data_IF_725034169286
#
_entry.id   IF_725034169286
#
_cell.length_a   1.000
_cell.length_b   1.000
_cell.length_c   1.000
_cell.angle_alpha   90.00
_cell.angle_beta   90.00
_cell.angle_gamma   90.00
#
_symmetry.space_group_name_H-M   'P 1'
#
loop_
_entity.id
_entity.type
_entity.pdbx_description
1 polymer ?
#
# COMPACT_ATOMS: atom_id res chain seq x y z
N UNK A 1 -27.62 -15.72 48.32
CA UNK A 1 -27.26 -14.82 47.19
C UNK A 1 -25.92 -14.17 47.42
N UNK A 2 -25.11 -14.65 46.70
CA UNK A 2 -23.54 -14.33 46.96
C UNK A 2 -22.48 -14.21 45.02
N UNK A 3 -22.80 -14.01 44.39
CA UNK A 3 -22.59 -13.99 42.93
C UNK A 3 -22.27 -12.66 42.79
N UNK A 4 -22.83 -11.95 43.36
CA UNK A 4 -22.94 -10.16 43.11
C UNK A 4 -21.73 -9.71 43.80
N UNK A 5 -21.02 -10.01 44.61
CA UNK A 5 -20.29 -9.52 45.25
C UNK A 5 -18.50 -9.27 45.06
N UNK A 6 -17.72 -10.25 44.32
CA UNK A 6 -17.13 -10.24 43.39
C UNK A 6 -16.89 -9.69 42.22
N UNK A 7 -17.94 -9.14 42.01
CA UNK A 7 -18.16 -7.94 40.52
C UNK A 7 -17.87 -7.11 40.67
N UNK A 8 -18.10 -6.01 41.79
CA UNK A 8 -17.78 -4.57 41.83
C UNK A 8 -15.98 -4.45 42.00
N UNK A 9 -15.75 -5.28 43.00
CA UNK A 9 -14.50 -5.26 43.35
C UNK A 9 -13.38 -5.47 42.02
N UNK A 10 -13.71 -6.35 41.07
CA UNK A 10 -13.20 -6.42 39.94
C UNK A 10 -12.89 -5.33 39.12
N UNK A 11 -14.25 -4.86 39.14
CA UNK A 11 -14.58 -3.60 38.25
C UNK A 11 -13.41 -2.19 39.20
N UNK A 12 -13.37 -2.31 40.51
CA UNK A 12 -12.41 -1.08 40.96
C UNK A 12 -11.08 -1.75 40.82
N UNK A 13 -10.16 -2.83 40.29
CA UNK A 13 -9.41 -2.68 40.40
C UNK A 13 -8.58 -2.53 38.86
N UNK A 14 -9.67 -2.52 37.87
CA UNK A 14 -9.89 -1.95 36.30
C UNK A 14 -9.80 -0.64 36.41
N UNK A 15 -10.27 -0.13 37.00
CA UNK A 15 -10.26 1.27 36.94
C UNK A 15 -9.32 2.28 37.90
N UNK A 16 -8.27 1.29 38.62
CA UNK A 16 -6.82 1.91 39.22
C UNK A 16 -5.86 1.11 38.26
N UNK A 17 -5.77 0.29 37.38
CA UNK A 17 -4.44 -0.24 36.24
C UNK A 17 -4.96 1.14 35.17
N UNK A 18 -6.41 1.68 34.87
CA UNK A 18 -6.43 2.89 33.58
C UNK A 18 -5.98 3.93 33.79
N UNK A 19 -5.31 4.44 34.93
CA UNK A 19 -4.51 5.80 35.41
C UNK A 19 -3.08 6.01 35.51
N UNK A 20 -2.21 4.52 35.56
CA UNK A 20 -0.79 4.67 35.71
C UNK A 20 -0.17 4.98 34.29
N UNK A 21 -0.53 4.96 33.18
CA UNK A 21 -0.01 4.65 32.05
C UNK A 21 0.35 5.85 30.87
N UNK A 22 0.16 7.16 31.32
CA UNK A 22 0.12 8.58 30.75
C UNK A 22 1.55 9.41 31.27
N UNK A 23 2.46 9.15 31.66
CA UNK A 23 3.26 9.71 32.52
C UNK A 23 4.95 9.45 31.60
N UNK A 24 4.99 9.06 30.25
CA UNK A 24 6.54 8.39 30.32
C UNK A 24 6.49 8.36 28.92
N UNK A 25 5.92 9.64 27.48
CA UNK A 25 6.52 9.85 26.10
C UNK A 25 7.03 11.26 26.44
N UNK A 26 8.51 11.46 26.24
CA UNK A 26 8.99 13.15 26.33
C UNK A 26 8.60 13.58 24.62
N UNK A 27 8.37 14.79 25.12
CA UNK A 27 7.99 16.08 24.26
C UNK A 27 9.14 16.15 23.58
N UNK A 28 9.51 15.71 22.18
CA UNK A 28 10.11 16.23 21.41
C UNK A 28 10.20 17.63 20.96
N UNK A 29 10.53 18.64 21.39
CA UNK A 29 10.61 20.27 21.73
C UNK A 29 11.03 20.56 19.87
N UNK A 30 10.07 20.86 18.97
CA UNK A 30 10.44 21.79 17.86
C UNK A 30 11.62 22.83 17.71
N UNK A 31 12.90 22.37 17.64
CA UNK A 31 13.96 23.96 17.68
C UNK A 31 14.11 23.94 15.56
N UNK A 32 14.35 25.42 15.34
CA UNK A 32 14.44 25.22 13.86
C UNK A 32 16.09 25.39 13.34
N UNK A 33 15.74 25.17 12.08
CA UNK A 33 17.34 24.58 11.35
C UNK A 33 17.67 26.48 11.16
N UNK A 34 19.16 26.50 11.94
CA UNK A 34 19.73 27.51 11.28
C UNK A 34 20.91 27.80 9.93
N UNK A 35 19.65 28.95 9.33
CA UNK A 35 20.55 29.03 8.07
C UNK A 35 21.88 29.85 8.45
N UNK A 36 22.99 29.54 7.82
CA UNK A 36 24.28 30.08 7.49
C UNK A 36 24.60 30.61 6.23
N UNK A 37 24.75 32.05 6.27
CA UNK A 37 25.04 32.48 4.53
C UNK A 37 26.90 31.89 4.51
N UNK A 38 27.29 32.50 3.67
CA UNK A 38 28.99 32.24 2.87
C UNK A 38 29.46 33.78 2.76
N UNK A 39 30.82 34.02 2.99
CA UNK A 39 31.34 34.72 2.15
C UNK A 39 32.93 33.71 1.65
N UNK A 40 33.53 34.39 0.78
CA UNK A 40 34.51 33.64 0.22
C UNK A 40 35.70 34.21 0.31
N UNK A 41 37.20 33.14 0.55
CA UNK A 41 38.78 33.26 -0.20
C UNK A 41 38.92 31.66 -0.59
N UNK A 42 40.29 31.92 -1.36
CA UNK A 42 40.78 32.48 -2.40
C UNK A 42 41.71 31.19 -2.71
N UNK A 43 41.48 31.18 -4.01
CA UNK A 43 43.14 30.83 -4.84
C UNK A 43 43.72 29.34 -5.05
N UNK A 44 44.13 28.60 -5.36
CA UNK A 44 45.43 28.69 -6.61
C UNK A 44 44.74 27.46 -7.36
N UNK A 45 45.27 27.91 -9.23
CA UNK A 45 45.16 26.28 -10.02
C UNK A 45 46.68 27.06 -10.68
N UNK A 46 47.38 25.87 -11.10
CA UNK A 46 47.92 26.08 -12.52
C UNK A 46 47.41 24.55 -13.48
N UNK A 47 46.68 24.92 -14.82
CA UNK A 47 47.64 25.54 -15.62
C UNK A 47 48.84 25.32 -16.18
N UNK A 48 48.52 23.29 -17.24
CA UNK A 48 48.36 23.27 -18.45
C UNK A 48 49.94 22.46 -18.79
N UNK A 49 49.84 22.09 -20.02
CA UNK A 49 49.41 21.56 -21.41
C UNK A 49 49.39 20.49 -21.66
N UNK A 50 49.36 19.96 -22.93
CA UNK A 50 49.17 20.39 -24.53
C UNK A 50 48.53 19.42 -25.50
N UNK A 51 47.98 19.93 -26.72
CA UNK A 51 47.50 19.46 -27.78
C UNK A 51 48.36 18.18 -28.49
N UNK A 52 47.83 17.12 -29.05
CA UNK A 52 48.35 16.86 -30.12
C UNK A 52 47.08 15.16 -30.99
N UNK A 53 46.83 14.61 -32.49
CA UNK A 53 46.10 13.75 -32.56
C UNK A 53 46.82 12.49 -33.40
N UNK A 54 46.27 11.86 -33.43
CA UNK A 54 45.87 10.61 -34.60
C UNK A 54 45.33 10.01 -34.78
N UNK A 55 43.80 9.05 -34.87
CA UNK A 55 43.63 8.12 -36.17
C UNK A 55 44.39 6.61 -35.94
N UNK A 56 43.57 5.68 -35.97
CA UNK A 56 42.97 4.69 -35.40
C UNK A 56 43.15 3.26 -35.59
N UNK A 57 42.52 2.50 -35.00
CA UNK A 57 43.15 0.82 -34.12
C UNK A 57 41.33 -0.21 -34.71
N UNK A 58 41.48 -0.56 -36.00
CA UNK A 58 40.41 -1.09 -35.83
C UNK A 58 39.96 -2.67 -35.36
N UNK A 59 39.52 -3.00 -34.41
CA UNK A 59 39.10 -4.04 -34.05
C UNK A 59 37.93 -4.35 -33.99
N UNK A 60 37.49 -5.61 -35.27
CA UNK A 60 36.36 -6.61 -35.25
C UNK A 60 36.10 -6.94 -33.68
N UNK A 61 35.94 -6.92 -33.28
CA UNK A 61 34.86 -7.78 -32.43
C UNK A 61 33.63 -8.17 -32.76
N UNK A 62 32.90 -9.22 -32.51
CA UNK A 62 31.56 -10.05 -32.82
C UNK A 62 30.97 -8.99 -32.47
N UNK A 63 29.41 -8.71 -32.71
CA UNK A 63 28.48 -8.41 -32.13
C UNK A 63 28.03 -9.61 -31.32
N UNK A 64 28.32 -9.29 -29.68
CA UNK A 64 27.63 -9.39 -28.62
C UNK A 64 25.97 -9.60 -28.73
N UNK A 65 25.53 -10.30 -29.44
CA UNK A 65 24.25 -10.43 -29.82
C UNK A 65 23.14 -11.14 -28.67
N UNK A 66 23.31 -10.04 -27.66
CA UNK A 66 22.60 -9.83 -26.35
C UNK A 66 20.97 -9.99 -26.94
N UNK A 67 20.73 -11.47 -27.43
CA UNK A 67 18.90 -12.01 -27.38
C UNK A 67 18.60 -12.11 -26.01
N UNK A 68 18.67 -10.58 -25.33
CA UNK A 68 17.61 -10.25 -24.47
C UNK A 68 16.15 -10.18 -24.81
N UNK A 69 15.79 -11.62 -24.86
CA UNK A 69 14.12 -11.52 -25.49
C UNK A 69 13.42 -10.60 -25.30
N UNK A 70 13.29 -9.55 -26.62
CA UNK A 70 12.82 -9.01 -26.30
C UNK A 70 10.95 -9.09 -26.30
N UNK A 71 10.63 -9.87 -26.06
CA UNK A 71 8.70 -9.92 -25.76
C UNK A 71 8.66 -8.99 -24.48
N UNK A 72 8.27 -7.61 -25.23
CA UNK A 72 7.92 -6.66 -24.51
C UNK A 72 7.90 -6.30 -22.98
N UNK A 73 8.75 -6.44 -22.08
CA UNK A 73 8.56 -6.55 -20.45
C UNK A 73 8.13 -5.50 -20.35
N UNK A 74 6.63 -5.90 -19.97
CA UNK A 74 5.62 -4.81 -19.59
C UNK A 74 6.07 -4.13 -18.32
N UNK A 75 6.41 -2.72 -18.33
CA UNK A 75 6.48 -1.57 -17.96
C UNK A 75 5.57 -0.80 -17.55
N UNK A 76 5.98 0.00 -16.55
CA UNK A 76 4.65 0.80 -15.61
C UNK A 76 4.96 2.55 -16.68
N UNK A 77 6.06 2.63 -17.07
CA UNK A 77 6.34 3.76 -17.85
C UNK A 77 5.56 3.62 -19.04
N UNK A 78 5.66 2.21 -19.99
CA UNK A 78 5.02 2.33 -21.13
C UNK A 78 3.75 2.02 -21.30
N UNK A 79 2.76 1.38 -19.67
CA UNK A 79 1.57 1.39 -20.13
C UNK A 79 1.28 2.53 -19.72
N UNK A 80 1.31 3.55 -18.89
CA UNK A 80 0.92 4.70 -18.45
C UNK A 80 0.91 6.28 -19.68
N UNK A 81 2.69 6.49 -20.16
CA UNK A 81 2.66 6.83 -20.92
C UNK A 81 1.84 6.90 -22.83
N UNK A 82 1.53 5.67 -22.82
CA UNK A 82 1.11 5.39 -23.84
C UNK A 82 -0.52 6.12 -24.25
N UNK A 83 -0.39 6.85 -25.70
CA UNK A 83 -1.52 7.66 -25.83
C UNK A 83 -2.26 6.83 -26.79
N UNK A 84 -2.07 5.46 -27.24
CA UNK A 84 -3.09 4.37 -27.97
C UNK A 84 -3.40 3.29 -26.68
N UNK A 85 -3.32 3.34 -25.44
CA UNK A 85 -4.00 2.32 -24.64
C UNK A 85 -5.12 2.94 -23.58
N UNK A 86 -6.04 2.01 -23.96
CA UNK A 86 -7.86 2.39 -22.91
C UNK A 86 -7.26 1.83 -21.39
N UNK A 87 -7.76 2.84 -21.08
CA UNK A 87 -7.82 2.93 -19.13
C UNK A 87 -7.83 1.50 -18.53
N UNK A 88 -8.58 0.29 -19.15
CA UNK A 88 -8.59 -0.89 -18.90
C UNK A 88 -7.27 -1.35 -18.91
N UNK A 89 -7.07 -1.97 -20.27
CA UNK A 89 -5.48 -2.04 -20.24
C UNK A 89 -4.39 -1.73 -19.99
N UNK A 90 -4.75 -0.31 -19.31
CA UNK A 90 -3.74 0.08 -18.57
C UNK A 90 -4.02 -0.38 -17.23
N UNK A 91 -4.90 -0.59 -16.96
CA UNK A 91 -5.16 -1.25 -15.51
C UNK A 91 -5.18 -2.14 -15.05
N UNK A 92 -5.29 -3.02 -16.84
CA UNK A 92 -4.89 -4.89 -16.65
C UNK A 92 -3.59 -4.80 -16.47
N UNK A 93 -2.39 -3.54 -17.22
CA UNK A 93 -1.29 -4.23 -17.04
C UNK A 93 -0.65 -3.98 -15.56
N UNK A 94 -0.95 -2.83 -15.00
CA UNK A 94 -0.50 -2.53 -13.63
C UNK A 94 -1.26 -3.42 -12.58
N UNK A 95 -1.79 -3.99 -12.51
CA UNK A 95 -3.03 -4.96 -11.94
C UNK A 95 -1.79 -6.56 -12.37
N UNK A 96 -1.40 -6.60 -13.42
CA UNK A 96 -0.68 -7.70 -13.79
C UNK A 96 0.80 -7.62 -13.32
N UNK A 97 1.49 -6.54 -13.25
CA UNK A 97 2.76 -6.03 -12.93
C UNK A 97 2.42 -5.62 -10.82
N UNK A 98 1.14 -5.62 -10.28
CA UNK A 98 1.43 -5.82 -9.27
C UNK A 98 1.72 -7.01 -8.44
N UNK A 99 0.90 -7.99 -9.34
CA UNK A 99 1.32 -9.58 -9.31
C UNK A 99 2.77 -10.62 -9.59
N UNK A 100 3.07 -9.69 -10.21
CA UNK A 100 4.28 -10.49 -10.63
C UNK A 100 5.81 -10.30 -9.74
N UNK A 101 5.83 -12.12 -9.46
CA UNK A 101 6.22 -12.14 -8.07
C UNK A 101 8.33 -12.66 -8.48
N UNK A 102 8.61 -12.02 -9.71
CA UNK A 102 10.00 -11.81 -10.23
C UNK A 102 10.25 -10.58 -10.13
N UNK A 103 9.89 -9.37 -10.31
CA UNK A 103 9.59 -8.23 -9.80
C UNK A 103 9.91 -7.54 -8.41
N UNK A 104 10.36 -6.48 -8.22
CA UNK A 104 11.22 -6.05 -6.72
C UNK A 104 9.78 -5.57 -6.06
N UNK A 105 9.92 -5.39 -4.91
CA UNK A 105 8.67 -4.58 -4.27
C UNK A 105 8.56 -3.34 -4.45
N UNK A 106 9.16 -2.42 -4.46
CA UNK A 106 8.85 -1.04 -5.37
C UNK A 106 8.14 -0.98 -6.38
N UNK A 107 8.72 -1.64 -7.47
CA UNK A 107 7.79 -1.46 -8.91
C UNK A 107 6.38 -2.28 -8.74
N UNK A 108 6.44 -3.38 -7.70
CA UNK A 108 4.78 -3.90 -7.75
C UNK A 108 4.10 -2.76 -6.93
N UNK A 109 4.93 -2.05 -6.28
CA UNK A 109 4.60 -1.11 -5.17
C UNK A 109 3.58 0.63 -6.13
N UNK A 110 4.70 0.69 -6.57
CA UNK A 110 4.83 1.72 -7.85
C UNK A 110 3.40 1.19 -8.79
N UNK A 111 3.52 0.01 -9.66
CA UNK A 111 2.61 -0.07 -10.28
C UNK A 111 0.94 -0.39 -9.50
N UNK A 112 0.89 -0.72 -8.44
CA UNK A 112 -0.09 -0.68 -7.59
C UNK A 112 -0.54 0.70 -7.19
N UNK A 113 0.42 1.74 -6.92
CA UNK A 113 -0.03 2.99 -6.71
C UNK A 113 -0.76 3.99 -8.31
N UNK A 114 -0.30 3.66 -9.27
CA UNK A 114 -0.75 3.55 -10.05
C UNK A 114 -1.96 3.55 -10.50
N UNK A 115 -2.31 2.06 -9.84
CA UNK A 115 -4.03 1.42 -10.19
C UNK A 115 -4.80 2.40 -8.70
N UNK A 116 -4.77 2.15 -7.98
CA UNK A 116 -4.83 2.86 -6.59
C UNK A 116 -5.91 4.13 -7.44
N UNK A 117 -5.02 5.34 -8.10
CA UNK A 117 -5.47 6.12 -8.32
C UNK A 117 -6.25 6.33 -9.68
N UNK A 118 -6.19 5.23 -10.81
CA UNK A 118 -7.09 5.38 -11.90
C UNK A 118 -8.50 4.15 -11.42
N UNK A 119 -8.18 3.83 -10.61
CA UNK A 119 -9.29 3.09 -10.05
C UNK A 119 -10.12 3.63 -8.97
N UNK A 120 -9.91 4.82 -8.60
CA UNK A 120 -10.78 5.52 -7.90
C UNK A 120 -12.18 5.88 -7.86
N UNK A 121 -12.84 6.10 -9.27
CA UNK A 121 -14.11 5.46 -8.73
C UNK A 121 -14.86 4.70 -8.83
N UNK A 122 -14.62 3.57 -9.56
CA UNK A 122 -14.88 2.14 -9.37
C UNK A 122 -13.99 1.26 -8.99
N UNK A 123 -13.34 0.82 -7.45
CA UNK A 123 -11.97 -0.02 -7.44
C UNK A 123 -12.21 -1.33 -7.17
N UNK A 124 -13.89 -2.00 -7.39
CA UNK A 124 -13.45 -3.17 -6.68
C UNK A 124 -13.32 -4.44 -7.82
N UNK A 125 -14.35 -3.87 -9.24
CA UNK A 125 -13.53 -4.98 -10.27
C UNK A 125 -12.48 -4.98 -10.20
N UNK A 126 -11.62 -4.46 -9.85
CA UNK A 126 -9.48 -4.27 -10.32
C UNK A 126 -8.82 -4.47 -8.93
N UNK A 127 -9.36 -4.10 -7.53
CA UNK A 127 -8.74 -4.71 -6.79
C UNK A 127 -8.98 -5.25 -5.59
N UNK A 128 -10.51 -5.82 -5.63
CA UNK A 128 -11.41 -7.14 -4.89
C UNK A 128 -9.96 -8.57 -5.47
N UNK A 129 -10.36 -8.52 -6.91
CA UNK A 129 -9.51 -9.62 -7.55
C UNK A 129 -7.54 -9.57 -6.79
N UNK A 130 -6.87 -8.41 -6.85
CA UNK A 130 -5.46 -7.99 -6.34
C UNK A 130 -5.52 -8.71 -4.60
N UNK A 131 -6.64 -8.74 -3.61
CA UNK A 131 -6.86 -8.80 -2.07
C UNK A 131 -7.21 -10.35 -2.48
N UNK A 132 -8.00 -11.06 -3.56
CA UNK A 132 -7.97 -12.02 -3.23
C UNK A 132 -7.01 -13.43 -3.96
N UNK A 133 -5.96 -12.65 -4.82
CA UNK A 133 -4.85 -13.48 -5.10
C UNK A 133 -3.73 -13.49 -4.24
N UNK A 134 -2.71 -15.09 -4.16
CA UNK A 134 -2.38 -15.06 -2.66
C UNK A 134 -0.55 -14.91 -3.43
N UNK A 135 -0.72 -14.16 -4.92
CA UNK A 135 0.95 -13.20 -4.78
C UNK A 135 0.92 -11.99 -4.32
N UNK A 136 -0.37 -11.28 -4.08
CA UNK A 136 -0.23 -9.99 -3.67
C UNK A 136 0.68 -10.54 -1.78
N UNK A 137 1.52 -9.51 -2.02
CA UNK A 137 1.92 -9.31 -0.46
C UNK A 137 1.28 -8.53 0.65
N UNK A 138 0.93 -9.02 1.98
CA UNK A 138 0.54 -8.46 2.36
C UNK A 138 0.89 -7.32 2.92
N UNK A 139 2.06 -6.68 2.84
CA UNK A 139 2.44 -5.14 2.75
C UNK A 139 1.77 -4.53 1.71
N UNK A 140 1.11 -5.22 0.49
CA UNK A 140 0.39 -4.34 -0.85
C UNK A 140 -1.38 -4.67 -0.12
N UNK A 141 -1.14 -5.55 0.36
CA UNK A 141 -2.83 -5.72 0.51
C UNK A 141 -3.10 -5.00 1.84
N UNK A 142 -2.14 -4.53 2.64
CA UNK A 142 -2.24 -3.52 4.17
C UNK A 142 -2.78 -2.29 3.20
N UNK A 143 -1.96 -1.92 2.07
CA UNK A 143 -1.55 -0.52 1.32
C UNK A 143 -3.15 -0.32 0.71
N UNK A 144 -3.63 -1.62 0.11
CA UNK A 144 -5.25 -1.53 -0.31
C UNK A 144 -6.38 -1.09 1.01
N UNK A 145 -5.91 -1.79 1.91
CA UNK A 145 -6.35 -1.61 2.80
C UNK A 145 -6.43 0.03 3.34
N UNK A 146 -5.59 0.65 3.59
CA UNK A 146 -5.38 1.74 3.99
C UNK A 146 -5.92 2.89 3.07
N UNK A 147 -6.23 2.46 1.94
CA UNK A 147 -6.71 3.23 0.42
C UNK A 147 -8.03 3.27 0.75
N UNK A 148 -8.92 1.70 1.15
CA UNK A 148 -10.34 1.30 0.95
C UNK A 148 -11.01 1.91 2.44
N UNK A 149 -10.50 2.16 3.26
CA UNK A 149 -10.69 2.85 5.17
C UNK A 149 -11.11 4.53 4.74
N UNK A 150 -10.42 5.34 3.57
CA UNK A 150 -10.89 6.42 3.52
C UNK A 150 -11.66 6.68 2.61
N UNK A 151 -12.03 5.77 1.95
CA UNK A 151 -13.21 5.75 0.31
C UNK A 151 -14.68 5.61 1.21
N UNK A 152 -15.83 5.41 0.13
CA UNK A 152 -17.04 5.50 0.15
C UNK A 152 -17.79 3.91 1.21
N UNK A 153 -18.60 3.91 2.06
CA UNK A 153 -18.82 3.04 3.35
C UNK A 153 -18.76 1.58 2.41
N UNK A 154 -19.41 1.61 1.01
CA UNK A 154 -19.42 0.33 0.36
C UNK A 154 -18.23 -0.52 -0.27
N UNK A 155 -17.38 0.40 -0.46
CA UNK A 155 -15.65 -0.18 -0.54
C UNK A 155 -15.54 -0.76 0.45
N UNK A 156 -15.22 0.30 1.55
CA UNK A 156 -14.96 -0.06 2.72
C UNK A 156 -15.26 -1.51 3.40
N UNK A 157 -16.28 -1.69 3.48
CA UNK A 157 -17.17 -3.01 3.60
C UNK A 157 -16.49 -4.40 3.01
N UNK A 158 -16.56 -3.97 1.03
CA UNK A 158 -16.14 -5.17 0.26
C UNK A 158 -14.85 -5.17 0.91
N UNK A 159 -13.95 -4.28 0.69
CA UNK A 159 -12.44 -4.72 1.14
C UNK A 159 -11.92 -5.05 2.04
N UNK A 160 -13.04 -5.06 3.25
CA UNK A 160 -12.25 -5.41 4.08
C UNK A 160 -13.07 -6.99 4.78
N UNK A 161 -14.13 -7.17 3.57
CA UNK A 161 -14.95 -8.64 3.81
C UNK A 161 -13.99 -9.58 2.57
N UNK A 162 -13.44 -8.80 1.86
CA UNK A 162 -12.49 -9.58 0.75
C UNK A 162 -11.19 -9.85 1.92
N UNK A 163 -10.17 -8.85 2.40
CA UNK A 163 -9.47 -9.39 3.99
C UNK A 163 -9.68 -10.77 4.55
N UNK A 164 -11.05 -10.65 4.81
CA UNK A 164 -11.54 -11.52 6.43
C UNK A 164 -12.01 -13.33 5.29
N UNK A 165 -12.25 -13.14 4.15
CA UNK A 165 -12.21 -14.27 3.38
C UNK A 165 -10.66 -14.69 2.93
N UNK A 166 -9.99 -14.17 2.14
CA UNK A 166 -8.90 -14.60 1.41
C UNK A 166 -7.57 -14.24 1.85
N UNK A 167 -7.20 -12.96 2.71
CA UNK A 167 -5.73 -13.39 3.58
C UNK A 167 -5.62 -13.92 4.76
N UNK A 168 -4.56 -14.91 5.08
CA UNK A 168 -4.16 -15.43 6.39
C UNK A 168 -3.54 -14.30 7.17
N UNK A 169 -3.28 -13.64 7.15
CA UNK A 169 -2.19 -12.28 7.48
C UNK A 169 -3.04 -12.58 9.28
N UNK A 170 -2.76 -12.72 10.39
CA UNK A 170 -3.40 -12.37 11.85
C UNK A 170 -3.88 -10.74 12.06
N UNK A 171 -2.75 -9.68 11.47
CA UNK A 171 -3.00 -8.02 11.59
C UNK A 171 -4.27 -7.66 10.53
N UNK A 172 -3.76 -8.03 9.03
CA UNK A 172 -4.85 -7.70 8.38
C UNK A 172 -6.29 -8.43 8.48
N UNK A 173 -6.15 -9.27 8.64
CA UNK A 173 -7.64 -9.61 9.44
C UNK A 173 -8.19 -9.32 10.88
N UNK A 174 -7.59 -8.70 11.97
CA UNK A 174 -7.77 -8.28 13.08
C UNK A 174 -8.20 -6.49 12.27
N UNK A 175 -7.59 -6.17 11.53
CA UNK A 175 -7.74 -4.21 11.09
C UNK A 175 -9.31 -4.68 10.43
N UNK A 176 -9.19 -5.61 9.26
CA UNK A 176 -10.38 -5.61 8.64
C UNK A 176 -11.72 -6.21 9.45
N UNK A 177 -11.50 -6.72 10.14
CA UNK A 177 -12.70 -7.11 11.19
C UNK A 177 -13.11 -6.16 12.21
N UNK A 178 -12.13 -5.10 12.90
CA UNK A 178 -12.26 -3.73 13.67
C UNK A 178 -13.31 -3.32 13.15
N UNK A 179 -12.64 -2.65 11.75
CA UNK A 179 -13.22 -1.20 11.08
C UNK A 179 -14.10 -1.99 10.69
N UNK A 180 -14.98 -2.83 9.83
CA UNK A 180 -16.60 -3.98 9.48
C UNK A 180 -17.23 -4.21 10.51
N UNK A 181 -16.58 -3.93 11.89
CA UNK A 181 -17.57 -4.50 13.09
C UNK A 181 -18.35 -3.26 13.44
N UNK A 182 -17.21 -1.91 13.41
CA UNK A 182 -17.78 -0.47 13.40
C UNK A 182 -18.69 -0.11 12.58
N UNK A 183 -18.22 -0.27 11.06
CA UNK A 183 -18.86 0.42 10.44
C UNK A 183 -20.39 -0.42 9.99
N UNK A 184 -20.15 -1.84 10.62
CA UNK A 184 -21.83 -2.90 10.56
C UNK A 184 -22.52 -2.42 12.01
N UNK A 185 -22.03 -2.01 12.76
CA UNK A 185 -22.48 -1.42 14.41
C UNK A 185 -22.79 -2.62 15.24
N UNK A 186 -21.93 -3.97 15.00
CA UNK A 186 -22.45 -5.40 14.81
C UNK A 186 -20.78 -6.10 14.81
N UNK A 187 -20.70 -7.19 15.24
CA UNK A 187 -19.57 -7.99 15.66
C UNK A 187 -20.50 -9.42 15.22
N UNK A 188 -19.02 -9.92 14.36
CA UNK A 188 -19.79 -11.39 14.09
C UNK A 188 -18.71 -12.51 14.48
N UNK A 189 -18.03 -12.16 14.65
CA UNK A 189 -16.46 -12.87 15.15
C UNK A 189 -15.94 -13.45 14.10
N UNK A 190 -16.10 -14.87 13.92
CA UNK A 190 -15.36 -15.78 12.81
C UNK A 190 -16.48 -16.31 12.21
N UNK A 191 -17.41 -15.68 12.28
CA UNK A 191 -18.38 -15.91 11.32
C UNK A 191 -18.89 -15.30 9.88
N UNK A 192 -17.93 -15.78 8.96
CA UNK A 192 -17.80 -15.19 7.46
C UNK A 192 -19.30 -14.80 6.56
N UNK A 193 -20.11 -16.09 7.35
CA UNK A 193 -21.46 -16.14 5.85
C UNK A 193 -22.42 -14.43 7.27
N UNK A 194 -22.07 -14.62 7.89
CA UNK A 194 -22.98 -13.46 8.70
C UNK A 194 -22.04 -12.26 8.30
N UNK A 195 -21.30 -12.03 8.11
CA UNK A 195 -20.42 -10.91 7.84
C UNK A 195 -20.68 -10.94 6.00
N UNK A 196 -20.58 -11.84 5.70
CA UNK A 196 -21.03 -11.64 3.78
C UNK A 196 -22.66 -10.80 3.97
N UNK A 197 -23.37 -11.65 5.06
CA UNK A 197 -24.95 -11.16 4.25
C UNK A 197 -24.81 -9.71 5.06
N UNK A 198 -24.24 -9.33 6.20
CA UNK A 198 -24.80 -8.02 6.87
C UNK A 198 -24.00 -7.04 5.49
N UNK A 199 -22.36 -7.03 5.13
CA UNK A 199 -22.06 -6.41 4.15
C UNK A 199 -22.95 -6.29 2.83
N UNK A 200 -24.03 -7.50 2.48
CA UNK A 200 -24.84 -6.95 1.82
C UNK A 200 -26.12 -6.59 1.94
N UNK A 201 -26.36 -6.42 3.08
CA UNK A 201 -27.54 -5.83 3.63
C UNK A 201 -27.52 -4.04 3.71
N UNK A 202 -26.20 -3.45 3.89
CA UNK A 202 -25.47 -2.49 4.34
C UNK A 202 -25.67 -1.88 2.52
N UNK A 203 -25.90 -2.67 1.87
CA UNK A 203 -25.50 -2.17 0.03
C UNK A 203 -27.09 -1.93 -0.20
N UNK A 204 -28.13 -2.62 0.16
CA UNK A 204 -29.20 -1.98 -0.16
C UNK A 204 -29.59 -0.66 0.27
N UNK A 205 -30.21 -0.24 -0.67
CA UNK A 205 -31.06 1.29 -0.43
C UNK A 205 -31.81 1.20 0.81
N UNK A 206 -32.33 2.03 1.09
CA UNK A 206 -33.96 1.29 2.41
C UNK A 206 -35.00 1.52 2.20
N UNK A 207 -35.71 0.92 2.60
CA UNK A 207 -36.93 0.48 1.99
C UNK A 207 -37.71 1.94 2.24
N UNK A 208 -38.82 1.99 0.93
CA UNK A 208 -39.14 3.58 1.51
C UNK A 208 -40.65 3.48 1.68
#
# INVERSE_FOLDING_TARGET
MSKLLNSTILLALLALLGLGLWVLIPSYSTDPVPVSEKPAARMVQPAGFTTTATTPATSHNLPVVETKSAASALSISNLIGSPTLDEKTVMSGLARITLETDRSLDERSEALGHLLNLSAEDPAPVLLPLIANRDLPDTLCDRILDDSLNAPPSWQADACLAVLTHRKNKALKTRAHTHLAFLLGSDHGSDLAAWTKAVALEKEPPAP
#
